data_IF_223870797236
#
_entry.id   IF_223870797236
#
_cell.length_a   1.000
_cell.length_b   1.000
_cell.length_c   1.000
_cell.angle_alpha   90.00
_cell.angle_beta   90.00
_cell.angle_gamma   90.00
#
_symmetry.space_group_name_H-M   'P 1'
#
loop_
_entity.id
_entity.type
_entity.pdbx_description
1 polymer ?
#
# COMPACT_ATOMS: atom_id res chain seq x y z
N UNK A 1 -3.78 -41.01 -23.87
CA UNK A 1 -3.98 -39.65 -23.73
C UNK A 1 -2.98 -38.51 -23.71
N UNK A 2 -3.30 -38.00 -25.18
CA UNK A 2 -2.81 -36.65 -26.09
C UNK A 2 -3.43 -35.32 -25.73
N UNK A 3 -4.76 -35.15 -24.83
CA UNK A 3 -5.11 -34.12 -24.43
C UNK A 3 -4.79 -33.29 -23.40
N UNK A 4 -4.57 -34.09 -22.33
CA UNK A 4 -4.00 -33.86 -20.96
C UNK A 4 -3.18 -32.73 -20.71
N UNK A 5 -2.23 -33.07 -21.51
CA UNK A 5 -1.06 -31.98 -21.51
C UNK A 5 -1.03 -29.84 -22.06
N UNK A 6 -2.09 -30.09 -23.11
CA UNK A 6 -2.64 -28.90 -23.35
C UNK A 6 -4.07 -28.57 -22.12
N UNK A 7 -4.66 -29.35 -21.44
CA UNK A 7 -5.44 -28.98 -20.60
C UNK A 7 -5.11 -27.93 -19.14
N UNK A 8 -3.69 -29.45 -19.09
CA UNK A 8 -2.60 -29.16 -17.78
C UNK A 8 -1.92 -27.56 -17.82
N UNK A 9 -0.97 -27.06 -18.90
CA UNK A 9 -1.04 -26.03 -19.19
C UNK A 9 -1.85 -24.48 -19.23
N UNK A 10 -3.06 -24.94 -19.61
CA UNK A 10 -4.15 -24.15 -19.52
C UNK A 10 -4.70 -23.75 -17.80
N UNK A 11 -4.75 -24.87 -17.29
CA UNK A 11 -4.84 -25.08 -15.70
C UNK A 11 -3.72 -24.62 -15.12
N UNK A 12 -2.68 -24.56 -15.42
CA UNK A 12 -1.48 -23.73 -15.20
C UNK A 12 -1.03 -22.09 -15.21
N UNK A 13 -1.42 -21.75 -16.12
CA UNK A 13 -1.54 -20.47 -16.88
C UNK A 13 -2.94 -19.64 -16.08
N UNK A 14 -3.75 -20.09 -15.82
CA UNK A 14 -5.09 -19.66 -15.00
C UNK A 14 -4.31 -20.10 -13.75
N UNK A 15 -3.69 -20.74 -12.87
CA UNK A 15 -3.25 -20.75 -11.72
C UNK A 15 -2.65 -19.59 -11.69
N UNK A 16 -1.42 -19.19 -12.89
CA UNK A 16 -0.65 -18.40 -12.33
C UNK A 16 -1.32 -16.77 -12.49
N UNK A 17 -2.35 -16.53 -13.33
CA UNK A 17 -2.96 -15.45 -13.68
C UNK A 17 -3.99 -15.12 -12.31
N UNK A 18 -4.23 -15.91 -11.55
CA UNK A 18 -5.14 -15.88 -10.20
C UNK A 18 -4.15 -15.90 -9.12
N UNK A 19 -2.64 -16.37 -9.07
CA UNK A 19 -1.64 -15.85 -8.04
C UNK A 19 -1.40 -14.31 -8.38
N UNK A 20 -1.34 -14.31 -9.35
CA UNK A 20 -0.65 -12.66 -9.78
C UNK A 20 -1.88 -11.72 -9.50
N UNK A 21 -2.77 -11.96 -9.43
CA UNK A 21 -3.95 -10.78 -9.07
C UNK A 21 -4.31 -11.05 -7.11
N UNK A 22 -4.01 -12.06 -6.79
CA UNK A 22 -4.26 -12.37 -5.60
C UNK A 22 -3.04 -11.39 -4.63
N UNK A 23 -1.86 -11.07 -5.61
CA UNK A 23 -0.49 -11.11 -5.12
C UNK A 23 -0.88 -9.08 -4.84
N UNK A 24 -1.52 -8.60 -6.41
CA UNK A 24 -1.84 -7.48 -6.50
C UNK A 24 -3.18 -6.57 -5.36
N UNK A 25 -4.01 -7.36 -5.43
CA UNK A 25 -4.79 -6.93 -4.34
C UNK A 25 -4.50 -6.91 -3.13
N UNK A 26 -4.18 -8.02 -2.54
CA UNK A 26 -3.34 -8.17 -1.39
C UNK A 26 -2.34 -6.66 -0.94
N UNK A 27 -1.60 -6.27 -1.80
CA UNK A 27 -0.66 -5.28 -2.33
C UNK A 27 -1.62 -4.31 -2.44
N UNK A 28 -2.35 -4.05 -2.75
CA UNK A 28 -3.37 -2.75 -2.53
C UNK A 28 -4.15 -2.75 -1.55
N UNK A 29 -4.57 -3.53 -1.08
CA UNK A 29 -5.36 -3.35 0.29
C UNK A 29 -4.48 -2.99 1.55
N UNK A 30 -3.12 -3.46 1.75
CA UNK A 30 -2.26 -2.85 2.50
C UNK A 30 -2.02 -1.77 1.89
N UNK A 31 -1.72 -0.87 0.73
CA UNK A 31 -1.34 0.37 0.44
C UNK A 31 -2.34 1.70 0.71
N UNK A 32 -3.42 1.27 0.89
CA UNK A 32 -4.56 1.44 1.36
C UNK A 32 -4.81 1.89 2.93
N UNK A 33 -4.49 0.77 3.73
CA UNK A 33 -4.33 0.63 5.22
C UNK A 33 -3.27 1.58 5.70
N UNK A 34 -1.98 1.40 4.49
CA UNK A 34 -0.93 2.25 5.31
C UNK A 34 -0.94 3.24 5.00
N UNK A 35 -2.03 4.08 3.89
CA UNK A 35 -2.36 5.37 3.30
C UNK A 35 -3.11 6.24 4.64
N UNK A 36 -4.46 5.12 4.70
CA UNK A 36 -5.25 5.72 5.84
C UNK A 36 -4.81 5.81 7.19
N UNK A 37 -3.68 4.82 7.72
CA UNK A 37 -2.65 5.10 8.61
C UNK A 37 -2.20 6.33 8.79
N UNK A 38 -1.20 7.21 7.48
CA UNK A 38 -0.86 8.51 7.67
C UNK A 38 -1.39 9.40 7.46
N UNK A 39 -2.62 9.29 7.24
CA UNK A 39 -3.76 10.08 7.00
C UNK A 39 -4.25 10.55 8.32
N UNK A 40 -4.06 9.63 9.08
CA UNK A 40 -5.12 9.70 10.60
C UNK A 40 -3.66 10.34 10.81
N UNK A 41 -2.54 10.19 11.54
CA UNK A 41 -1.58 10.34 11.84
C UNK A 41 -1.30 12.07 11.15
N UNK A 42 -1.64 12.43 9.81
CA UNK A 42 -1.41 13.85 9.37
C UNK A 42 -2.40 14.60 10.30
N UNK A 43 -3.56 13.84 10.37
CA UNK A 43 -4.68 14.73 10.50
C UNK A 43 -5.24 15.26 12.26
N UNK A 44 -4.42 14.17 12.92
CA UNK A 44 -3.76 14.71 14.68
C UNK A 44 -2.68 15.54 14.48
N UNK A 45 -1.96 15.37 13.77
CA UNK A 45 -0.69 16.54 13.61
C UNK A 45 -1.62 18.16 13.36
N UNK A 46 -2.28 17.86 12.61
CA UNK A 46 -3.13 19.20 12.62
C UNK A 46 -3.95 19.36 13.43
N UNK A 47 -4.29 18.85 14.56
CA UNK A 47 -5.68 18.96 15.14
C UNK A 47 -7.07 19.58 14.19
N UNK A 48 -6.93 18.52 13.73
CA UNK A 48 -8.07 18.26 12.55
C UNK A 48 -9.28 18.26 13.57
N UNK A 49 -10.73 18.37 13.43
CA UNK A 49 -11.69 17.84 14.10
C UNK A 49 -12.13 16.59 13.42
N UNK A 50 -11.48 15.69 12.93
CA UNK A 50 -12.13 14.47 11.96
C UNK A 50 -11.76 13.31 13.10
N UNK A 51 -12.72 12.16 12.95
CA UNK A 51 -12.41 10.86 13.43
C UNK A 51 -11.05 10.03 12.86
N UNK A 52 -10.26 9.20 13.37
CA UNK A 52 -9.81 8.73 12.84
C UNK A 52 -10.57 7.77 11.98
N UNK A 53 -9.85 6.86 10.60
CA UNK A 53 -10.29 6.08 9.98
C UNK A 53 -9.99 4.72 10.61
N UNK A 54 -8.68 4.28 11.18
CA UNK A 54 -8.25 3.19 11.75
C UNK A 54 -8.38 3.40 13.52
N UNK A 55 -9.31 3.20 14.12
CA UNK A 55 -9.39 3.21 15.60
C UNK A 55 -8.87 2.43 16.53
N UNK A 56 -8.36 0.82 15.97
CA UNK A 56 -7.68 -0.01 16.23
C UNK A 56 -5.78 0.24 16.31
N UNK A 57 -5.31 1.27 15.64
CA UNK A 57 -3.86 1.80 15.28
C UNK A 57 -3.91 3.57 15.51
N UNK A 58 -4.87 4.07 16.64
CA UNK A 58 -4.94 5.47 16.66
C UNK A 58 -4.02 5.87 17.37
N UNK A 59 -3.75 4.91 18.33
CA UNK A 59 -2.50 5.08 19.54
C UNK A 59 -1.48 5.45 18.72
N UNK A 60 -1.02 4.34 18.04
CA UNK A 60 0.76 4.47 16.78
C UNK A 60 0.17 5.22 16.16
N UNK A 61 -0.98 6.10 15.24
CA UNK A 61 -1.23 7.05 14.50
C UNK A 61 -0.69 8.58 15.12
N UNK A 62 -1.41 8.70 16.46
CA UNK A 62 -0.99 9.40 17.45
C UNK A 62 0.72 9.80 17.50
N UNK A 63 1.20 8.58 18.40
CA UNK A 63 2.49 8.58 18.40
C UNK A 63 3.46 8.85 16.90
N UNK A 64 3.07 8.88 15.90
CA UNK A 64 3.73 9.10 14.66
C UNK A 64 3.66 11.18 14.86
N UNK A 65 2.31 11.39 14.54
CA UNK A 65 1.99 12.71 14.73
C UNK A 65 2.00 13.82 15.85
N UNK A 66 2.87 13.07 16.74
CA UNK A 66 3.77 13.88 17.78
C UNK A 66 5.22 13.30 16.90
N UNK A 67 5.48 13.01 16.53
CA UNK A 67 6.96 12.38 15.95
C UNK A 67 7.26 12.90 14.49
N UNK A 68 6.41 13.08 13.32
CA UNK A 68 6.63 14.11 12.40
C UNK A 68 5.65 15.34 12.87
N UNK A 69 6.65 16.52 11.85
CA UNK A 69 6.09 17.73 11.49
C UNK A 69 4.81 16.86 10.60
N UNK A 70 3.40 18.07 10.17
CA UNK A 70 2.79 17.96 9.14
C UNK A 70 2.93 17.29 7.94
N UNK A 71 4.17 18.50 7.59
CA UNK A 71 4.34 17.71 6.28
C UNK A 71 5.15 16.69 6.36
N UNK A 72 5.89 16.24 6.93
CA UNK A 72 6.61 14.96 7.20
C UNK A 72 5.32 13.76 7.12
N UNK A 73 4.17 14.08 7.84
CA UNK A 73 3.32 12.51 7.48
C UNK A 73 2.75 12.90 6.41
N UNK A 74 2.52 13.95 5.98
CA UNK A 74 1.71 14.71 4.35
C UNK A 74 2.85 13.47 3.32
N UNK A 75 4.48 14.07 3.30
CA UNK A 75 5.34 13.61 2.14
C UNK A 75 5.19 11.81 2.38
N UNK A 76 5.20 11.51 3.57
CA UNK A 76 4.71 9.97 3.77
C UNK A 76 3.20 9.28 3.09
N UNK A 77 2.62 9.97 3.32
CA UNK A 77 1.23 9.71 2.52
C UNK A 77 0.90 9.75 1.14
N UNK A 78 1.80 11.09 0.19
CA UNK A 78 2.33 10.86 -0.91
C UNK A 78 2.89 9.42 -1.42
N UNK A 79 3.78 9.71 -0.54
CA UNK A 79 4.76 8.16 -1.18
C UNK A 79 4.29 6.93 -1.18
N UNK A 80 3.12 6.64 -0.20
CA UNK A 80 2.43 5.65 -0.66
C UNK A 80 0.84 5.53 -1.81
N UNK A 81 0.59 6.83 -1.85
CA UNK A 81 -0.07 7.12 -2.65
C UNK A 81 0.68 7.07 -4.12
N UNK A 82 1.74 7.21 -4.28
CA UNK A 82 2.50 7.44 -5.54
C UNK A 82 3.05 5.73 -6.27
N UNK A 83 3.35 5.29 -4.64
CA UNK A 83 3.83 3.50 -4.92
C UNK A 83 2.55 2.99 -5.31
N UNK A 84 1.21 3.01 -4.88
CA UNK A 84 -0.23 2.59 -5.60
C UNK A 84 -0.46 2.96 -7.00
N UNK A 85 -0.22 4.12 -7.18
CA UNK A 85 -0.42 4.56 -8.99
C UNK A 85 0.88 3.89 -9.52
N UNK A 86 1.88 3.66 -9.62
CA UNK A 86 3.23 2.99 -9.96
C UNK A 86 2.51 1.62 -10.43
N UNK A 87 2.26 1.14 -9.05
CA UNK A 87 1.59 -0.22 -9.39
C UNK A 87 0.52 -0.53 -10.66
N UNK A 88 -0.31 -0.02 -10.28
CA UNK A 88 -1.65 0.98 -11.33
C UNK A 88 -1.26 0.74 -12.51
N UNK A 89 0.04 1.94 -12.51
CA UNK A 89 0.25 2.06 -14.10
C UNK A 89 1.59 0.92 -14.52
N UNK A 90 1.20 -0.19 -13.95
CA UNK A 90 2.11 -1.46 -14.31
C UNK A 90 3.54 -1.65 -13.83
N UNK A 91 4.19 -0.35 -12.57
CA UNK A 91 5.54 -1.12 -12.52
C UNK A 91 5.26 -2.31 -11.53
N UNK A 92 6.25 -2.74 -11.70
CA UNK A 92 7.02 -4.13 -10.63
C UNK A 92 6.38 -3.75 -9.51
N UNK A 93 5.63 -4.26 -8.65
CA UNK A 93 5.70 -4.56 -7.06
C UNK A 93 6.66 -4.10 -6.55
N UNK A 94 7.60 -4.98 -6.67
CA UNK A 94 8.96 -5.07 -5.26
C UNK A 94 9.41 -3.96 -5.82
N UNK A 95 9.68 -2.98 -7.10
CA UNK A 95 10.48 -1.68 -7.60
C UNK A 95 9.64 -0.23 -7.02
N UNK A 96 8.18 -0.42 -6.90
CA UNK A 96 7.41 0.47 -6.49
C UNK A 96 7.38 0.59 -4.73
N UNK A 97 7.34 -0.52 -4.47
CA UNK A 97 7.44 -0.58 -2.05
C UNK A 97 8.80 -0.31 -2.24
N UNK A 98 10.21 -0.76 -3.11
CA UNK A 98 11.58 -0.34 -2.76
C UNK A 98 11.27 1.05 -3.43
N UNK A 99 11.16 1.91 -3.98
CA UNK A 99 10.91 3.08 -4.28
C UNK A 99 10.33 4.15 -3.03
N UNK A 100 9.47 3.34 -2.51
CA UNK A 100 8.35 4.25 -1.56
C UNK A 100 8.97 3.70 -0.04
N UNK A 101 9.77 3.03 0.07
CA UNK A 101 10.51 2.60 1.48
C UNK A 101 11.66 3.54 1.05
N UNK A 102 12.08 3.68 0.23
CA UNK A 102 13.47 5.49 0.19
C UNK A 102 12.98 6.48 0.92
N UNK A 103 11.74 7.08 -0.16
CA UNK A 103 10.68 8.01 0.26
C UNK A 103 10.29 7.94 1.86
N UNK A 104 9.99 6.95 2.28
CA UNK A 104 9.30 6.81 3.74
C UNK A 104 10.50 6.88 4.94
N UNK A 105 11.76 6.69 3.84
CA UNK A 105 13.46 7.02 5.17
C UNK A 105 14.10 8.53 4.98
N UNK A 106 13.75 9.04 3.81
CA UNK A 106 13.81 10.77 3.81
C UNK A 106 13.10 11.30 4.42
N UNK A 107 11.89 11.29 4.58
CA UNK A 107 10.87 11.96 5.43
C UNK A 107 10.35 12.96 5.03
#
# INVERSE_FOLDING_TARGET
MRGSAGQLKDLEKRQKSRATRAQRDALDRALVDLAGFYRDALTMALRAPVAPVHTDTAALAGAGAQKWAAEGALRRLEAVLECRAAIEANVKPRIAVEAMMLALWRG
#
